data_IF_956329613621
#
_entry.id   IF_956329613621
#
_cell.length_a   1.000
_cell.length_b   1.000
_cell.length_c   1.000
_cell.angle_alpha   90.00
_cell.angle_beta   90.00
_cell.angle_gamma   90.00
#
_symmetry.space_group_name_H-M   'P 1'
#
loop_
_entity.id
_entity.type
_entity.pdbx_description
1 polymer ?
#
# COMPACT_ATOMS: atom_id res chain seq x y z
N UNK A 1 6.28 -14.93 -22.35
CA UNK A 1 5.27 -14.49 -21.40
C UNK A 1 4.89 -14.53 -20.07
N UNK A 2 5.46 -14.24 -19.20
CA UNK A 2 4.92 -14.78 -18.22
C UNK A 2 3.74 -14.18 -17.44
N UNK A 3 2.54 -15.42 -17.03
CA UNK A 3 1.26 -14.95 -16.52
C UNK A 3 1.94 -14.59 -15.10
N UNK A 4 1.39 -12.94 -14.79
CA UNK A 4 0.94 -12.67 -13.33
C UNK A 4 -0.23 -13.50 -12.62
N UNK A 5 0.27 -14.14 -11.54
CA UNK A 5 -0.25 -14.91 -10.70
C UNK A 5 -0.70 -14.21 -9.72
N UNK A 6 -2.00 -13.94 -9.40
CA UNK A 6 -2.55 -13.57 -7.99
C UNK A 6 -2.41 -14.72 -6.72
N UNK A 7 -1.54 -14.26 -5.59
CA UNK A 7 -0.93 -14.62 -4.45
C UNK A 7 -1.88 -14.57 -3.63
N UNK A 8 -2.88 -13.70 -3.13
CA UNK A 8 -3.25 -13.62 -1.92
C UNK A 8 -4.07 -11.79 -1.77
N UNK A 9 -4.43 -11.44 -1.13
CA UNK A 9 -4.96 -10.07 -0.92
C UNK A 9 -5.65 -9.62 0.86
N UNK A 10 -4.77 -8.34 1.23
CA UNK A 10 -4.69 -7.93 2.20
C UNK A 10 -5.55 -6.45 2.26
N UNK A 11 -5.60 -6.67 3.29
CA UNK A 11 -6.68 -4.81 3.44
C UNK A 11 -5.51 -4.49 5.47
N UNK A 12 -5.52 -3.07 5.32
CA UNK A 12 -4.83 -2.28 6.14
C UNK A 12 -6.01 -1.17 6.77
N UNK A 13 -5.94 -1.35 7.61
CA UNK A 13 -6.63 -0.09 8.53
C UNK A 13 -5.73 0.79 8.82
N UNK A 14 -5.61 2.00 7.92
CA UNK A 14 -4.53 2.74 8.26
C UNK A 14 -4.87 3.47 9.10
N UNK A 15 -5.80 4.45 9.53
CA UNK A 15 -6.64 5.08 10.76
C UNK A 15 -6.20 4.53 12.60
N UNK A 16 -6.31 3.02 12.13
CA UNK A 16 -5.84 2.48 13.49
C UNK A 16 -4.50 2.04 13.61
N UNK A 17 -3.74 1.11 12.83
CA UNK A 17 -2.94 0.53 12.55
C UNK A 17 -1.39 1.43 11.87
N UNK A 18 -2.10 2.42 11.11
CA UNK A 18 -0.42 3.03 10.43
C UNK A 18 -0.44 4.49 10.87
N UNK A 19 -1.10 5.44 10.75
CA UNK A 19 -1.34 6.91 10.79
C UNK A 19 -0.65 7.08 12.22
N UNK A 20 -1.66 6.39 13.60
CA UNK A 20 -0.72 6.85 14.94
C UNK A 20 -0.20 6.85 15.22
N UNK A 21 0.84 5.67 14.50
CA UNK A 21 2.76 5.54 14.71
C UNK A 21 3.05 6.49 13.91
N UNK A 22 2.80 7.34 12.97
CA UNK A 22 4.08 7.76 12.09
C UNK A 22 4.92 8.54 12.57
N UNK A 23 6.25 8.38 12.72
CA UNK A 23 6.97 9.20 13.35
C UNK A 23 7.62 10.10 12.85
N UNK A 24 8.19 11.23 13.33
CA UNK A 24 8.99 12.38 13.21
C UNK A 24 9.07 12.56 11.89
N UNK A 25 8.73 13.36 11.11
CA UNK A 25 8.64 14.31 10.11
C UNK A 25 10.16 14.40 9.98
N UNK A 26 10.77 13.28 9.21
CA UNK A 26 11.99 13.46 8.50
C UNK A 26 11.45 13.70 6.82
N UNK A 27 12.60 14.80 6.78
CA UNK A 27 12.35 15.57 4.88
C UNK A 27 10.82 15.57 4.33
N UNK A 28 10.12 16.31 4.98
CA UNK A 28 8.96 16.76 4.30
C UNK A 28 7.49 15.78 4.92
N UNK A 29 7.73 14.45 4.68
CA UNK A 29 6.69 12.96 4.73
C UNK A 29 7.03 12.76 6.07
N UNK A 30 6.00 11.96 6.54
CA UNK A 30 5.65 11.21 7.53
C UNK A 30 6.13 9.98 7.41
N UNK A 31 6.52 8.62 8.01
CA UNK A 31 6.65 7.31 7.53
C UNK A 31 5.81 6.88 8.60
N UNK A 32 5.06 5.43 8.39
CA UNK A 32 4.69 5.04 9.39
C UNK A 32 5.57 3.58 9.29
N UNK A 33 5.34 3.30 11.00
CA UNK A 33 6.37 1.89 11.10
C UNK A 33 6.02 0.52 10.01
N UNK A 34 7.21 -0.29 10.02
CA UNK A 34 6.69 -1.50 9.02
C UNK A 34 5.53 -2.10 9.46
N UNK A 35 4.29 -2.29 8.52
CA UNK A 35 3.74 -3.17 9.25
C UNK A 35 3.74 -4.41 8.37
N UNK A 36 3.75 -5.73 8.88
CA UNK A 36 3.49 -7.05 8.74
C UNK A 36 1.91 -7.35 8.45
N UNK A 37 1.41 -7.66 7.41
CA UNK A 37 0.27 -8.12 6.93
C UNK A 37 0.11 -9.56 6.20
N UNK A 38 -0.54 -10.51 6.61
CA UNK A 38 -1.19 -11.54 5.95
C UNK A 38 -1.74 -11.26 5.02
N UNK A 39 -1.39 -12.08 3.54
CA UNK A 39 -1.96 -12.15 2.44
C UNK A 39 -3.40 -13.31 2.97
N UNK A 40 -4.61 -12.92 2.50
CA UNK A 40 -5.76 -14.23 2.72
C UNK A 40 -5.81 -14.47 1.28
N UNK A 41 -5.84 -16.06 1.72
CA UNK A 41 -6.22 -16.92 0.19
C UNK A 41 -6.97 -16.20 -0.54
N UNK A 42 -7.33 -16.03 -2.09
CA UNK A 42 -8.49 -15.91 -2.82
C UNK A 42 -8.71 -16.72 -3.92
N UNK A 43 -9.63 -17.00 -3.90
CA UNK A 43 -9.96 -17.76 -4.72
C UNK A 43 -9.56 -17.83 -6.66
N UNK A 44 -9.31 -19.05 -7.13
CA UNK A 44 -8.43 -19.12 -8.03
C UNK A 44 -7.26 -18.45 -7.91
N UNK A 45 -6.24 -18.03 -6.76
CA UNK A 45 -4.94 -17.83 -6.80
C UNK A 45 -4.20 -18.88 -6.89
N UNK A 46 -2.67 -19.07 -6.91
CA UNK A 46 -1.50 -19.63 -7.03
C UNK A 46 -1.57 -20.56 -5.93
N UNK A 47 -2.84 -21.00 -4.69
CA UNK A 47 -2.78 -21.79 -3.77
C UNK A 47 -4.18 -22.06 -3.45
N UNK A 48 -4.72 -22.06 -5.04
CA UNK A 48 -6.24 -22.65 -5.04
C UNK A 48 -6.76 -23.86 -4.45
N UNK A 49 -5.81 -24.83 -4.07
CA UNK A 49 -5.70 -26.35 -3.39
C UNK A 49 -5.45 -26.52 -2.59
N UNK A 50 -4.33 -25.65 -2.04
CA UNK A 50 -3.78 -25.77 -0.93
C UNK A 50 -3.93 -25.54 0.47
N UNK A 51 -4.57 -24.00 0.55
CA UNK A 51 -4.79 -23.63 1.65
C UNK A 51 -6.11 -22.88 1.82
N UNK A 52 -6.71 -23.04 2.74
CA UNK A 52 -7.88 -22.61 3.58
C UNK A 52 -8.60 -21.40 3.40
N UNK A 53 -9.65 -21.27 2.99
CA UNK A 53 -10.54 -19.72 2.85
C UNK A 53 -10.42 -18.71 4.64
N UNK A 54 -9.42 -17.65 4.68
CA UNK A 54 -9.28 -17.33 5.59
C UNK A 54 -8.20 -17.56 6.25
N UNK A 55 -7.03 -18.75 5.47
CA UNK A 55 -5.49 -18.85 6.21
C UNK A 55 -5.02 -17.95 5.16
N UNK A 56 -3.81 -17.54 5.54
CA UNK A 56 -2.61 -16.44 5.61
C UNK A 56 -2.08 -17.00 4.62
N UNK A 57 -1.96 -17.13 3.51
CA UNK A 57 -1.02 -18.01 2.12
C UNK A 57 0.31 -17.05 2.29
N UNK A 58 0.84 -15.61 2.73
CA UNK A 58 1.72 -15.28 2.84
C UNK A 58 1.77 -13.74 3.64
N UNK A 59 3.40 -13.30 3.99
CA UNK A 59 2.72 -12.03 4.45
C UNK A 59 4.11 -11.23 3.91
N UNK A 60 3.38 -9.85 4.17
CA UNK A 60 3.86 -8.65 3.39
C UNK A 60 4.36 -7.75 4.24
N UNK A 61 5.43 -7.51 4.33
CA UNK A 61 6.18 -5.76 4.63
C UNK A 61 6.16 -4.48 3.85
N UNK A 62 4.80 -3.51 4.85
CA UNK A 62 4.35 -2.78 4.09
C UNK A 62 4.62 -1.08 5.46
N UNK A 63 5.09 -0.36 4.67
CA UNK A 63 5.40 1.47 5.51
C UNK A 63 4.78 2.16 4.39
N UNK A 64 3.99 3.32 5.01
CA UNK A 64 3.04 4.26 4.16
C UNK A 64 3.95 5.21 4.97
N UNK A 65 3.85 6.28 2.83
CA UNK A 65 4.42 7.75 3.63
C UNK A 65 3.61 8.29 3.14
N UNK A 66 3.09 9.91 3.92
CA UNK A 66 2.33 10.50 3.94
C UNK A 66 2.65 11.83 4.19
N UNK A 67 2.13 12.70 3.11
CA UNK A 67 2.54 14.09 2.97
C UNK A 67 2.41 15.14 3.98
N UNK A 68 0.73 14.95 4.41
CA UNK A 68 -0.05 15.36 5.42
C UNK A 68 0.37 15.09 7.08
N UNK A 69 0.14 15.92 7.65
CA UNK A 69 0.25 15.34 9.23
C UNK A 69 -0.94 14.77 9.57
N UNK A 70 -0.39 13.33 10.09
CA UNK A 70 -1.41 12.54 10.45
C UNK A 70 -2.34 12.64 11.37
N UNK A 71 -2.52 13.26 12.64
CA UNK A 71 -3.39 14.11 12.87
C UNK A 71 -4.21 14.81 12.06
N UNK A 72 -4.32 15.55 11.07
CA UNK A 72 -4.86 16.61 10.14
C UNK A 72 -5.72 15.41 9.45
N UNK A 73 -4.88 14.23 8.98
CA UNK A 73 -5.62 12.94 8.63
C UNK A 73 -6.59 12.29 8.84
N UNK A 74 -6.56 12.03 10.08
CA UNK A 74 -6.88 11.35 11.18
C UNK A 74 -8.36 12.57 11.69
N UNK A 75 -7.78 13.46 11.58
CA UNK A 75 -9.44 14.69 12.34
C UNK A 75 -10.86 14.96 10.49
N UNK A 76 -10.01 14.81 9.51
CA UNK A 76 -10.82 14.60 8.34
C UNK A 76 -11.64 13.47 8.50
N UNK A 77 -10.89 12.55 8.73
CA UNK A 77 -12.05 11.18 8.74
C UNK A 77 -13.08 11.27 9.99
N UNK A 78 -12.36 12.02 10.87
CA UNK A 78 -13.62 11.91 12.07
C UNK A 78 -14.81 13.18 11.87
N UNK A 79 -14.57 13.80 10.66
CA UNK A 79 -15.59 14.89 10.54
C UNK A 79 -16.98 14.16 10.76
N UNK A 80 -17.96 15.08 10.91
CA UNK A 80 -19.41 14.41 11.31
C UNK A 80 -20.15 13.72 9.90
N UNK A 81 -19.47 14.94 8.93
CA UNK A 81 -19.99 14.29 7.25
C UNK A 81 -19.84 13.24 6.98
N UNK A 82 -18.74 12.65 7.08
CA UNK A 82 -18.64 10.86 6.95
C UNK A 82 -19.34 10.22 7.83
N UNK A 83 -19.22 10.34 8.85
CA UNK A 83 -20.34 9.70 10.07
C UNK A 83 -21.29 8.84 9.89
N UNK A 84 -22.36 10.63 8.92
CA UNK A 84 -23.60 10.78 8.41
C UNK A 84 -23.83 9.81 7.29
N UNK A 85 -22.36 9.92 6.17
CA UNK A 85 -22.70 9.21 5.32
C UNK A 85 -22.42 7.59 5.52
N UNK A 86 -21.24 7.09 6.62
CA UNK A 86 -21.97 5.67 7.31
C UNK A 86 -22.86 5.36 7.65
N UNK A 87 -23.71 6.61 8.20
CA UNK A 87 -25.06 5.69 8.67
C UNK A 87 -26.14 5.53 8.00
N UNK A 88 -26.21 6.89 6.95
CA UNK A 88 -26.80 6.48 5.73
C UNK A 88 -26.54 5.30 5.07
N UNK A 89 -25.03 5.16 4.62
CA UNK A 89 -24.90 3.37 3.94
C UNK A 89 -25.63 2.54 4.52
N UNK A 90 -25.22 2.64 6.23
CA UNK A 90 -25.77 1.40 7.08
C UNK A 90 -27.02 1.27 7.23
N UNK A 91 -27.85 2.23 7.10
CA UNK A 91 -29.36 2.12 7.15
C UNK A 91 -29.97 1.25 5.53
N UNK A 92 -29.25 1.78 4.83
CA UNK A 92 -29.37 1.86 3.41
C UNK A 92 -29.03 0.49 3.22
N UNK A 93 -28.09 -0.49 3.62
CA UNK A 93 -27.35 -1.63 3.55
C UNK A 93 -28.52 -2.67 4.19
N UNK A 94 -29.49 -1.96 5.56
CA UNK A 94 -29.99 -2.70 6.22
C UNK A 94 -31.11 -3.15 6.00
N UNK A 95 -31.92 -1.83 4.40
CA UNK A 95 -32.86 -1.82 4.12
C UNK A 95 -32.92 -2.69 2.83
N UNK A 96 -31.97 -2.84 2.24
CA UNK A 96 -31.46 -3.37 0.99
C UNK A 96 -31.70 -5.03 1.34
N UNK A 97 -31.02 -5.35 2.49
CA UNK A 97 -30.77 -6.71 3.44
C UNK A 97 -32.07 -7.51 3.52
N UNK A 98 -33.17 -6.23 3.96
CA UNK A 98 -34.56 -6.67 4.33
C UNK A 98 -35.68 -6.86 3.36
N UNK A 99 -35.32 -6.24 1.91
CA UNK A 99 -35.76 -6.07 0.71
C UNK A 99 -35.47 -7.82 0.18
N UNK A 100 -33.87 -7.91 0.33
CA UNK A 100 -33.40 -9.19 0.00
C UNK A 100 -34.41 -10.25 0.73
N UNK A 101 -34.46 -10.23 1.71
CA UNK A 101 -35.10 -11.21 2.26
C UNK A 101 -36.74 -11.27 2.58
N UNK A 102 -37.50 -9.99 2.13
CA UNK A 102 -38.54 -10.34 1.97
C UNK A 102 -39.51 -10.59 0.34
N UNK A 103 -38.47 -10.73 -0.58
CA UNK A 103 -38.80 -10.75 -2.37
C UNK A 103 -38.78 -12.41 -1.70
N UNK A 104 -39.90 -13.15 -2.06
CA UNK A 104 -40.94 -14.48 -1.94
C UNK A 104 -39.19 -14.82 -2.78
N UNK A 105 -38.70 -15.63 -2.30
CA UNK A 105 -37.63 -16.77 -3.32
C UNK A 105 -38.78 -17.61 -4.04
N UNK A 106 -38.50 -17.69 -5.42
CA UNK A 106 -39.50 -18.48 -5.86
C UNK A 106 -39.03 -19.96 -5.88
N UNK A 107 -39.97 -20.43 -4.87
CA UNK A 107 -39.57 -22.18 -4.68
C UNK A 107 -39.42 -23.26 -5.28
N UNK A 108 -38.56 -22.84 -6.59
CA UNK A 108 -38.81 -23.31 -7.97
C UNK A 108 -37.16 -23.02 -8.37
N UNK A 109 -36.51 -22.09 -8.24
CA UNK A 109 -34.80 -22.34 -8.65
C UNK A 109 -33.76 -22.85 -7.92
N UNK A 110 -33.99 -23.66 -7.03
CA UNK A 110 -32.77 -24.58 -6.69
C UNK A 110 -33.74 -25.84 -6.07
N UNK A 111 -34.73 -26.34 -7.22
CA UNK A 111 -34.45 -27.73 -8.07
C UNK A 111 -34.00 -28.06 -8.82
N UNK A 112 -32.33 -27.98 -8.68
CA UNK A 112 -31.65 -28.74 -9.58
C UNK A 112 -31.23 -30.10 -9.11
N UNK A 113 -31.90 -30.67 -9.63
CA UNK A 113 -31.71 -32.45 -9.33
C UNK A 113 -30.37 -33.05 -9.66
N UNK A 114 -29.57 -32.59 -8.83
CA UNK A 114 -28.33 -33.21 -9.14
C UNK A 114 -28.19 -34.14 -8.14
N UNK A 115 -28.76 -35.56 -8.94
CA UNK A 115 -28.40 -37.36 -8.50
C UNK A 115 -26.78 -37.21 -8.98
N UNK A 116 -26.48 -36.98 -7.65
CA UNK A 116 -24.31 -37.30 -8.18
C UNK A 116 -23.56 -36.63 -6.48
N UNK A 117 -23.57 -37.39 -5.62
CA UNK A 117 -23.08 -37.05 -4.04
C UNK A 117 -21.96 -36.96 -4.52
N UNK A 118 -21.28 -35.73 -4.87
CA UNK A 118 -20.00 -35.24 -4.88
C UNK A 118 -20.16 -34.38 -3.54
N UNK A 119 -19.52 -34.80 -2.23
CA UNK A 119 -19.48 -33.49 -1.19
C UNK A 119 -18.67 -32.52 -1.66
N UNK A 120 -19.28 -31.37 -1.85
CA UNK A 120 -19.01 -30.36 -2.33
C UNK A 120 -19.26 -29.37 -0.93
N UNK A 121 -18.06 -29.89 -0.02
CA UNK A 121 -18.20 -28.61 1.16
C UNK A 121 -18.25 -27.16 0.83
N UNK A 122 -19.39 -27.18 0.47
CA UNK A 122 -19.73 -25.69 0.25
C UNK A 122 -19.58 -24.66 0.92
N UNK A 123 -19.51 -23.32 0.96
CA UNK A 123 -19.14 -21.84 1.90
C UNK A 123 -19.79 -21.77 2.99
N UNK A 124 -19.14 -22.42 3.73
CA UNK A 124 -19.83 -22.16 5.37
C UNK A 124 -18.92 -21.15 5.84
N UNK A 125 -19.75 -20.16 6.08
CA UNK A 125 -19.21 -18.67 6.57
C UNK A 125 -19.52 -18.53 7.92
N UNK A 126 -17.96 -18.31 8.02
CA UNK A 126 -17.55 -18.86 9.87
C UNK A 126 -18.51 -17.76 11.32
N UNK A 127 -18.43 -18.48 11.93
CA UNK A 127 -19.44 -17.84 13.28
C UNK A 127 -18.46 -16.84 13.82
N UNK A 128 -19.30 -15.65 14.11
CA UNK A 128 -18.37 -14.91 14.84
C UNK A 128 -17.38 -15.45 16.07
N UNK A 129 -17.51 -16.62 16.41
CA UNK A 129 -16.77 -17.42 17.83
C UNK A 129 -15.57 -18.21 16.80
N UNK A 130 -15.84 -18.57 15.85
CA UNK A 130 -14.87 -19.39 14.60
C UNK A 130 -13.98 -18.03 14.10
N UNK A 131 -14.52 -16.78 14.41
CA UNK A 131 -13.88 -15.56 13.40
C UNK A 131 -12.70 -15.41 14.67
N UNK A 132 -13.39 -15.04 15.86
CA UNK A 132 -12.52 -14.34 17.05
C UNK A 132 -11.41 -15.94 17.26
N UNK A 133 -11.54 -17.25 17.93
CA UNK A 133 -10.94 -18.23 17.89
C UNK A 133 -9.36 -18.29 16.38
N UNK A 134 -10.01 -17.80 15.12
CA UNK A 134 -8.80 -17.67 14.37
C UNK A 134 -7.77 -16.70 14.36
N UNK A 135 -8.80 -15.56 14.54
CA UNK A 135 -7.92 -14.17 14.89
C UNK A 135 -7.02 -14.51 16.09
N UNK A 136 -7.53 -14.79 17.27
CA UNK A 136 -6.37 -15.50 18.69
C UNK A 136 -5.53 -16.51 18.06
N UNK A 137 -5.61 -17.69 17.26
CA UNK A 137 -5.03 -18.23 16.38
C UNK A 137 -3.36 -17.76 15.82
N UNK A 138 -4.02 -16.92 15.01
CA UNK A 138 -3.17 -15.95 13.92
C UNK A 138 -2.42 -14.86 14.84
N UNK A 139 -2.84 -14.11 16.03
CA UNK A 139 -1.91 -13.44 17.00
C UNK A 139 -0.62 -14.18 17.59
N UNK A 140 -1.26 -16.06 18.25
CA UNK A 140 -0.36 -16.69 18.73
C UNK A 140 1.14 -17.11 18.24
N UNK A 141 0.67 -16.99 16.87
CA UNK A 141 1.24 -17.85 15.23
C UNK A 141 2.33 -16.07 15.41
N UNK A 142 2.13 -15.47 15.23
CA UNK A 142 2.84 -13.88 15.40
C UNK A 142 3.58 -13.47 16.31
N UNK A 143 3.03 -14.00 17.30
CA UNK A 143 4.28 -14.49 18.26
C UNK A 143 5.39 -15.44 18.53
N UNK A 144 5.32 -16.25 17.77
CA UNK A 144 6.33 -17.35 17.80
C UNK A 144 6.86 -17.42 16.22
N UNK A 145 6.88 -16.19 15.68
CA UNK A 145 7.99 -15.92 14.68
C UNK A 145 9.08 -15.33 15.35
N UNK A 146 9.92 -16.51 14.86
CA UNK A 146 11.58 -16.12 15.09
C UNK A 146 11.99 -14.53 15.08
N UNK A 147 11.94 -13.89 15.72
CA UNK A 147 12.58 -12.57 15.70
C UNK A 147 14.21 -13.08 15.08
N UNK A 148 14.64 -13.37 13.87
CA UNK A 148 15.82 -13.29 13.28
C UNK A 148 16.14 -11.51 13.26
N UNK A 149 17.21 -11.54 14.57
CA UNK A 149 17.84 -10.31 14.52
C UNK A 149 18.35 -9.87 12.88
N UNK A 150 18.83 -10.52 12.35
CA UNK A 150 18.83 -9.69 10.87
C UNK A 150 17.81 -8.80 10.36
N UNK A 151 18.61 -7.31 10.91
CA UNK A 151 18.50 -6.40 11.16
C UNK A 151 17.60 -5.98 9.57
N UNK A 152 15.64 -5.27 10.02
CA UNK A 152 15.65 -5.04 8.84
C UNK A 152 16.21 -4.05 8.50
N UNK A 153 17.15 -3.81 7.65
CA UNK A 153 18.06 -3.49 7.07
C UNK A 153 17.42 -2.05 6.33
N UNK A 154 17.56 -1.17 6.70
CA UNK A 154 17.26 0.36 6.04
C UNK A 154 16.84 0.34 4.75
N UNK A 155 15.53 0.89 4.36
CA UNK A 155 15.39 0.70 2.84
C UNK A 155 16.62 1.32 1.94
N UNK A 156 17.79 1.70 1.88
CA UNK A 156 18.59 2.79 1.91
C UNK A 156 19.79 1.25 1.28
N UNK A 157 19.76 0.27 1.59
CA UNK A 157 20.98 -0.79 2.38
C UNK A 157 20.03 -1.79 0.94
N UNK A 158 21.27 -2.00 -0.37
CA UNK A 158 20.40 -2.44 -1.33
C UNK A 158 20.97 -4.41 -1.12
N UNK A 159 20.10 -4.67 -0.84
CA UNK A 159 19.87 -6.30 -0.98
C UNK A 159 21.36 -6.99 -2.08
N UNK A 160 21.63 -8.03 -1.52
CA UNK A 160 22.49 -8.79 -2.40
C UNK A 160 22.00 -9.20 -3.63
N UNK A 161 22.27 -8.82 -5.24
CA UNK A 161 21.44 -9.56 -5.92
C UNK A 161 20.70 -8.64 -6.56
N UNK A 162 20.40 -7.63 -6.09
CA UNK A 162 19.12 -6.50 -6.40
C UNK A 162 20.06 -5.01 -6.58
N UNK A 163 19.41 -4.60 -7.84
CA UNK A 163 20.03 -3.32 -8.25
C UNK A 163 18.88 -2.12 -8.37
N UNK A 164 19.24 -1.15 -8.21
CA UNK A 164 18.73 -0.01 -8.25
C UNK A 164 18.67 1.04 -9.42
N UNK A 165 17.53 1.75 -9.63
CA UNK A 165 18.04 2.50 -10.49
C UNK A 165 16.88 3.86 -10.37
N UNK A 166 17.44 5.37 -9.78
CA UNK A 166 16.64 6.96 -9.53
C UNK A 166 15.73 7.17 -11.24
N UNK A 167 14.77 7.16 -11.07
CA UNK A 167 13.55 7.30 -12.56
C UNK A 167 13.68 8.80 -12.77
N UNK A 168 13.03 9.24 -13.78
CA UNK A 168 12.25 10.47 -13.61
C UNK A 168 11.17 10.79 -12.76
N UNK A 169 11.35 11.57 -11.94
CA UNK A 169 10.57 12.01 -11.04
C UNK A 169 10.84 11.72 -9.67
N UNK A 170 12.13 11.06 -9.36
CA UNK A 170 12.84 10.84 -8.51
C UNK A 170 12.66 9.61 -7.39
N UNK A 171 12.13 8.50 -7.97
CA UNK A 171 11.35 7.24 -7.58
C UNK A 171 12.67 6.35 -8.19
N UNK A 172 12.33 5.41 -6.87
CA UNK A 172 13.23 4.01 -7.44
C UNK A 172 13.03 2.74 -8.03
N UNK A 173 13.31 2.45 -8.66
CA UNK A 173 12.95 1.20 -9.48
C UNK A 173 14.21 -0.24 -9.22
N UNK A 174 13.22 -1.18 -9.26
CA UNK A 174 14.47 -2.12 -8.00
C UNK A 174 14.34 -3.38 -8.85
N UNK A 175 15.78 -4.26 -9.64
CA UNK A 175 15.69 -5.52 -10.52
C UNK A 175 16.59 -6.10 -9.96
N UNK A 176 16.12 -8.08 -9.81
CA UNK A 176 17.13 -8.49 -9.17
C UNK A 176 18.17 -8.99 -10.26
N UNK A 177 19.26 -9.06 -10.38
CA UNK A 177 20.19 -9.65 -11.02
C UNK A 177 19.89 -11.04 -11.88
N UNK A 178 19.40 -12.22 -11.33
CA UNK A 178 18.89 -13.50 -11.56
C UNK A 178 18.07 -13.16 -12.59
N UNK A 179 17.18 -12.08 -12.88
CA UNK A 179 15.66 -11.91 -13.63
C UNK A 179 16.11 -11.66 -14.90
N UNK A 180 17.51 -11.82 -15.10
CA UNK A 180 17.90 -11.25 -16.43
C UNK A 180 18.56 -9.81 -16.56
N UNK A 181 18.60 -8.95 -17.62
CA UNK A 181 18.75 -7.53 -17.83
C UNK A 181 18.21 -6.75 -17.38
N UNK A 182 18.10 -5.18 -16.50
CA UNK A 182 17.07 -4.80 -16.19
C UNK A 182 16.52 -4.05 -17.48
N UNK A 183 15.28 -4.24 -17.58
CA UNK A 183 14.36 -2.91 -18.52
C UNK A 183 15.31 -1.66 -18.95
N UNK A 184 15.81 -1.07 -18.08
CA UNK A 184 16.49 0.11 -18.49
C UNK A 184 18.09 0.06 -18.72
N UNK A 185 18.62 -1.36 -18.95
CA UNK A 185 19.76 -1.05 -19.31
C UNK A 185 19.25 -1.50 -20.91
N UNK A 186 18.60 -1.85 -21.14
CA UNK A 186 18.11 -2.29 -23.01
C UNK A 186 17.91 -0.77 -23.64
N UNK A 187 17.42 0.38 -22.48
CA UNK A 187 17.62 1.49 -22.63
C UNK A 187 18.62 1.98 -23.27
N UNK A 188 20.07 1.86 -24.18
CA UNK A 188 21.18 2.10 -24.58
C UNK A 188 21.03 4.01 -24.76
N UNK A 189 21.42 4.70 -24.25
CA UNK A 189 21.46 5.55 -23.98
C UNK A 189 22.15 6.09 -25.11
N UNK A 190 21.57 6.11 -26.69
CA UNK A 190 22.01 6.07 -27.94
C UNK A 190 22.94 7.17 -28.37
N UNK A 191 24.22 7.22 -28.13
CA UNK A 191 25.40 7.69 -28.36
C UNK A 191 25.29 8.94 -28.97
N UNK A 192 24.83 10.32 -27.75
CA UNK A 192 25.12 11.25 -28.61
C UNK A 192 26.61 11.79 -28.89
N UNK A 193 26.58 11.18 -30.57
CA UNK A 193 27.62 11.78 -31.57
C UNK A 193 28.64 13.02 -30.57
N UNK A 194 29.65 13.05 -30.46
CA UNK A 194 30.11 14.38 -29.59
C UNK A 194 29.53 15.63 -30.73
N UNK A 195 28.68 16.29 -30.67
CA UNK A 195 29.02 17.08 -31.11
C UNK A 195 30.01 18.50 -31.76
N UNK A 196 30.74 17.73 -32.61
CA UNK A 196 31.99 18.33 -33.48
C UNK A 196 32.00 19.99 -32.98
N UNK A 197 32.71 20.58 -32.54
CA UNK A 197 33.14 21.93 -32.09
C UNK A 197 33.07 22.52 -33.69
N UNK A 198 32.32 23.41 -34.11
CA UNK A 198 32.54 24.26 -34.49
C UNK A 198 32.43 26.04 -34.51
N UNK A 199 32.96 26.96 -34.64
CA UNK A 199 32.50 28.28 -34.53
C UNK A 199 32.87 29.44 -33.87
N UNK A 200 34.32 29.31 -33.51
CA UNK A 200 35.33 30.81 -32.77
C UNK A 200 34.02 31.83 -33.16
N UNK A 201 33.92 32.63 -32.51
CA UNK A 201 33.32 34.01 -32.98
C UNK A 201 33.22 34.69 -31.60
N UNK A 202 34.28 34.84 -30.95
CA UNK A 202 34.67 36.31 -29.90
C UNK A 202 33.49 37.56 -30.41
N UNK A 203 33.28 38.36 -29.61
CA UNK A 203 32.85 39.31 -29.25
C UNK A 203 32.37 39.55 -27.90
N UNK A 204 33.38 40.39 -26.98
CA UNK A 204 33.66 41.51 -26.14
C UNK A 204 31.85 42.21 -26.36
N UNK A 205 31.56 42.05 -24.78
CA UNK A 205 31.85 43.70 -23.40
C UNK A 205 31.24 43.72 -22.97
N UNK A 206 31.29 43.84 -21.73
CA UNK A 206 30.35 44.78 -20.66
C UNK A 206 29.31 44.30 -19.68
N UNK A 207 29.11 44.91 -18.51
CA UNK A 207 28.55 45.59 -18.13
C UNK A 207 27.74 45.13 -16.48
N UNK A 208 28.12 45.38 -15.24
CA UNK A 208 27.07 45.21 -14.21
C UNK A 208 25.94 46.02 -14.18
N UNK A 209 25.33 45.65 -12.92
CA UNK A 209 24.83 45.91 -11.79
C UNK A 209 24.68 44.61 -10.78
N UNK A 210 25.01 44.05 -10.24
CA UNK A 210 24.40 43.93 -8.59
C UNK A 210 23.06 44.34 -8.06
N UNK A 211 22.22 43.45 -7.76
CA UNK A 211 20.61 44.54 -6.98
C UNK A 211 21.25 43.72 -5.57
N UNK A 212 20.30 44.64 -4.86
CA UNK A 212 20.54 44.92 -3.36
C UNK A 212 19.81 43.61 -2.82
N UNK A 213 20.14 43.35 -1.42
CA UNK A 213 19.75 42.41 -0.36
C UNK A 213 18.41 43.48 0.05
N UNK A 214 17.20 42.52 0.35
CA UNK A 214 16.37 43.07 1.16
C UNK A 214 16.03 42.44 2.03
N UNK A 215 16.65 43.72 3.45
CA UNK A 215 15.93 43.49 5.00
C UNK A 215 14.73 43.53 4.95
N UNK A 216 14.25 43.26 6.05
CA UNK A 216 12.64 43.25 6.77
C UNK A 216 11.69 42.11 6.53
N UNK A 217 11.04 41.97 7.81
CA UNK A 217 10.83 42.23 8.51
C UNK A 217 10.24 41.17 9.68
N UNK A 218 10.43 41.11 11.06
CA UNK A 218 10.36 40.53 12.30
C UNK A 218 9.09 41.09 12.69
N UNK A 219 7.77 40.22 13.08
CA UNK A 219 6.68 41.02 13.54
C UNK A 219 7.01 39.94 14.69
N UNK A 220 6.35 41.25 15.95
CA UNK A 220 6.43 40.96 17.04
C UNK A 220 5.22 39.42 17.81
N UNK A 221 5.96 38.93 18.78
CA UNK A 221 4.65 37.98 19.11
C UNK A 221 4.36 38.50 20.91
N UNK A 222 2.52 38.59 20.93
CA UNK A 222 1.89 39.14 21.92
C UNK A 222 2.37 38.37 23.01
N UNK A 223 2.90 39.42 23.98
CA UNK A 223 2.69 38.87 25.70
C UNK A 223 1.00 38.52 26.21
N UNK A 224 0.61 37.94 26.47
CA UNK A 224 -0.52 37.60 27.72
C UNK A 224 -0.31 37.45 28.91
N UNK A 225 -0.54 38.27 29.66
CA UNK A 225 -0.95 38.61 31.16
C UNK A 225 -1.98 37.11 31.46
#
# INVERSE_FOLDING_TARGET
>A
MSRRQDVGEACVDLRRRALPFCGQKRSEVWESPVLLVPLSHMRGGLFGGSAQLGEAVATVAVSFLVDTDPETILAATEAPSLKQVRADLAERAEGFMRQVYEIPTPLGWFNFESQGQEEVTGLRTMTPNETMEASERARERSDQVPHDPGLILSPDVQPEGWIRRKGPHGRYHWHHRSLGLAPWELEEPSAELPKSAQGAGAKTRANAPSLPRVAEDSPLSPSFD
#
